data_IF_988369651204
#
_entry.id   IF_988369651204
#
_cell.length_a   1.000
_cell.length_b   1.000
_cell.length_c   1.000
_cell.angle_alpha   90.00
_cell.angle_beta   90.00
_cell.angle_gamma   90.00
#
_symmetry.space_group_name_H-M   'P 1'
#
loop_
_entity.id
_entity.type
_entity.pdbx_description
1 polymer ?
#
# COMPACT_ATOMS: atom_id res chain seq x y z
N UNK A 1 8.81 -5.32 2.71
CA UNK A 1 8.52 -5.52 1.66
C UNK A 1 10.11 -5.07 0.69
N UNK A 2 10.68 -4.29 1.34
CA UNK A 2 12.40 -4.39 0.42
C UNK A 2 12.85 -5.51 -0.10
N UNK A 3 12.48 -6.68 0.64
CA UNK A 3 13.41 -8.04 -0.01
C UNK A 3 12.57 -7.98 -1.33
N UNK A 4 11.08 -8.10 -1.58
CA UNK A 4 10.24 -8.50 -3.09
C UNK A 4 10.93 -7.36 -4.00
N UNK A 5 11.22 -6.14 -3.43
CA UNK A 5 11.98 -4.98 -4.07
C UNK A 5 12.93 -5.31 -5.26
N UNK A 6 14.01 -5.81 -3.72
CA UNK A 6 15.15 -6.22 -4.45
C UNK A 6 15.10 -7.63 -5.41
N UNK A 7 14.43 -8.29 -5.31
CA UNK A 7 13.54 -9.58 -6.02
C UNK A 7 12.87 -8.94 -7.41
N UNK A 8 13.14 -7.81 -7.84
CA UNK A 8 12.38 -6.79 -8.75
C UNK A 8 10.93 -7.43 -9.13
N UNK A 9 9.89 -7.89 -7.76
CA UNK A 9 8.63 -8.80 -7.44
C UNK A 9 7.96 -7.54 -7.09
N UNK A 10 6.90 -7.55 -7.85
CA UNK A 10 5.79 -6.58 -7.55
C UNK A 10 4.60 -7.14 -6.88
N UNK A 11 4.24 -7.18 -5.17
CA UNK A 11 3.06 -8.01 -5.13
C UNK A 11 1.32 -7.55 -5.16
N UNK A 12 1.13 -5.80 -5.64
CA UNK A 12 0.41 -5.59 -6.40
C UNK A 12 -1.64 -5.57 -5.56
N UNK A 13 -0.97 -6.35 -4.38
CA UNK A 13 -2.37 -6.71 -4.00
C UNK A 13 -1.77 -6.40 -2.13
N UNK A 14 -1.30 -5.85 -2.00
CA UNK A 14 -0.19 -5.35 -0.36
C UNK A 14 -2.02 -4.18 0.01
N UNK A 15 -2.36 -5.28 1.50
CA UNK A 15 -3.54 -4.99 2.08
C UNK A 15 -3.16 -5.82 3.22
N UNK A 16 -3.89 -4.75 4.60
CA UNK A 16 -3.93 -5.63 5.94
C UNK A 16 -4.32 -6.94 5.71
N UNK A 17 -5.20 -7.38 5.36
CA UNK A 17 -6.02 -8.63 4.77
C UNK A 17 -4.70 -10.09 4.82
N UNK A 18 -3.49 -9.41 4.15
CA UNK A 18 -2.60 -10.06 3.57
C UNK A 18 -1.21 -9.68 4.24
N UNK A 19 -1.55 -9.33 5.61
CA UNK A 19 -0.24 -9.66 6.34
C UNK A 19 -0.92 -10.68 7.49
N UNK A 20 -0.26 -11.65 7.63
CA UNK A 20 -0.46 -12.41 8.62
C UNK A 20 0.21 -12.45 10.03
N UNK A 21 0.09 -12.63 11.22
CA UNK A 21 0.46 -12.54 12.24
C UNK A 21 0.65 -14.11 12.73
N UNK A 22 1.96 -14.09 12.81
CA UNK A 22 2.13 -16.14 13.23
C UNK A 22 2.46 -16.08 14.25
N UNK A 23 2.90 -14.99 15.46
CA UNK A 23 2.99 -15.29 16.55
C UNK A 23 2.99 -13.84 17.34
N UNK A 24 2.47 -13.61 18.41
CA UNK A 24 2.00 -12.15 19.34
C UNK A 24 2.97 -12.46 20.22
N UNK A 25 3.26 -11.38 20.61
CA UNK A 25 3.82 -11.05 21.75
C UNK A 25 3.94 -9.72 22.32
N UNK A 26 3.38 -9.33 23.78
CA UNK A 26 2.58 -7.85 23.94
C UNK A 26 3.53 -7.04 25.06
N UNK A 27 4.72 -8.11 25.07
CA UNK A 27 5.88 -7.50 25.97
C UNK A 27 7.17 -6.76 25.33
N UNK A 28 7.35 -7.99 23.93
CA UNK A 28 8.43 -7.53 23.12
C UNK A 28 7.37 -7.55 21.59
N UNK A 29 8.14 -6.66 20.84
CA UNK A 29 7.20 -6.75 19.76
C UNK A 29 8.15 -7.44 18.67
N UNK A 30 9.47 -7.54 19.12
CA UNK A 30 10.63 -8.21 17.49
C UNK A 30 10.24 -9.62 18.21
N UNK A 31 9.48 -9.87 19.52
CA UNK A 31 8.92 -11.04 19.27
C UNK A 31 7.67 -11.45 18.52
N UNK A 32 7.27 -10.10 18.09
CA UNK A 32 5.94 -10.93 17.20
C UNK A 32 6.00 -10.80 15.67
N UNK A 33 5.89 -12.06 15.45
CA UNK A 33 5.96 -12.42 13.98
C UNK A 33 4.91 -12.28 12.87
N UNK A 34 4.96 -11.48 11.76
CA UNK A 34 4.48 -10.97 10.70
C UNK A 34 4.82 -11.68 9.23
N UNK A 35 4.18 -11.85 9.00
CA UNK A 35 4.64 -11.63 7.17
C UNK A 35 3.62 -11.59 6.13
N UNK A 36 3.89 -11.42 4.87
CA UNK A 36 3.22 -10.71 3.90
C UNK A 36 3.27 -12.28 3.10
N UNK A 37 1.56 -12.08 2.77
CA UNK A 37 1.17 -13.23 1.50
C UNK A 37 0.04 -12.38 0.90
N UNK A 38 -0.48 -13.48 0.18
CA UNK A 38 -1.29 -12.64 -0.98
C UNK A 38 -0.65 -12.41 -2.35
N UNK A 39 -0.20 -13.70 -2.75
CA UNK A 39 0.84 -13.50 -4.08
C UNK A 39 0.28 -13.60 -5.58
N UNK A 40 -0.90 -14.08 -5.54
CA UNK A 40 -2.15 -14.09 -6.51
C UNK A 40 -2.08 -13.64 -7.73
N UNK A 41 -1.76 -12.19 -7.25
CA UNK A 41 -1.46 -11.20 -8.08
C UNK A 41 0.07 -10.64 -8.92
N UNK A 42 1.49 -10.67 -7.79
CA UNK A 42 2.20 -11.19 -8.10
C UNK A 42 3.02 -11.03 -8.96
N UNK A 43 3.80 -10.15 -9.49
CA UNK A 43 4.40 -10.36 -11.06
C UNK A 43 5.91 -9.64 -11.03
N UNK A 44 7.27 -10.54 -11.27
CA UNK A 44 8.41 -10.39 -11.43
C UNK A 44 8.84 -9.22 -12.52
N UNK A 45 9.58 -8.50 -12.29
CA UNK A 45 10.28 -7.44 -13.84
C UNK A 45 11.54 -8.09 -13.88
N UNK A 46 11.30 -8.47 -15.29
CA UNK A 46 12.67 -9.12 -15.72
C UNK A 46 13.24 -8.09 -16.24
N UNK A 47 12.93 -7.55 -17.22
CA UNK A 47 13.30 -5.99 -18.11
C UNK A 47 13.38 -5.19 -18.36
N UNK A 48 12.36 -4.98 -17.44
CA UNK A 48 11.75 -3.80 -17.15
C UNK A 48 11.41 -2.66 -15.87
N UNK A 49 11.59 -1.76 -15.07
CA UNK A 49 11.09 -1.24 -14.14
C UNK A 49 9.89 -0.83 -13.36
N UNK A 50 9.17 -1.17 -14.46
CA UNK A 50 7.32 -1.56 -14.57
C UNK A 50 6.81 -2.45 -15.02
N UNK A 51 5.39 -2.55 -14.89
CA UNK A 51 4.45 -3.68 -15.55
C UNK A 51 3.15 -3.21 -15.72
N UNK A 52 2.32 -3.38 -17.07
CA UNK A 52 1.21 -3.26 -17.29
C UNK A 52 0.08 -4.27 -16.84
N UNK A 53 -0.55 -4.27 -16.03
CA UNK A 53 -1.76 -4.70 -15.41
C UNK A 53 -3.14 -4.43 -16.05
N UNK A 54 -3.59 -5.47 -16.75
CA UNK A 54 -5.20 -4.98 -16.75
C UNK A 54 -5.91 -6.87 -15.96
N UNK A 55 -7.50 -6.39 -15.53
CA UNK A 55 -8.33 -7.35 -15.60
C UNK A 55 -8.95 -7.65 -14.74
N UNK A 56 -9.68 -8.21 -14.25
CA UNK A 56 -10.79 -7.96 -12.89
C UNK A 56 -10.66 -8.26 -11.75
N UNK A 57 -11.24 -7.83 -10.57
CA UNK A 57 -11.09 -8.28 -9.43
C UNK A 57 -9.55 -7.59 -8.95
N UNK A 58 -9.16 -6.59 -9.47
CA UNK A 58 -7.96 -5.44 -8.91
C UNK A 58 -8.40 -4.91 -7.63
N UNK A 59 -7.52 -5.00 -6.43
CA UNK A 59 -7.58 -3.65 -5.37
C UNK A 59 -7.80 -2.40 -5.67
N UNK A 60 -8.89 -2.03 -5.87
CA UNK A 60 -8.76 -0.25 -6.46
C UNK A 60 -8.64 0.44 -5.00
N UNK A 61 -8.58 0.29 -3.93
CA UNK A 61 -8.98 1.11 -2.99
C UNK A 61 -7.03 1.34 -2.60
N UNK A 62 -6.55 -0.01 -2.92
CA UNK A 62 -5.01 0.12 -2.63
C UNK A 62 -4.08 0.81 -3.87
N UNK A 63 -4.73 1.01 -5.13
CA UNK A 63 -4.19 1.30 -6.23
C UNK A 63 -3.69 2.94 -6.30
N UNK A 64 -2.21 3.25 -7.01
CA UNK A 64 -2.00 4.18 -7.21
C UNK A 64 -2.32 5.06 -8.43
N UNK A 65 -2.69 6.65 -8.49
CA UNK A 65 -2.99 6.96 -9.62
C UNK A 65 -2.82 5.97 -10.80
N UNK A 66 -1.66 5.86 -11.41
CA UNK A 66 -0.94 5.29 -12.43
C UNK A 66 -1.32 3.99 -12.71
N UNK A 67 -1.52 3.38 -11.50
CA UNK A 67 -1.94 2.09 -11.83
C UNK A 67 -3.38 2.16 -12.47
N UNK A 68 -4.35 2.89 -11.42
CA UNK A 68 -5.74 3.38 -12.20
C UNK A 68 -5.91 3.78 -13.30
N UNK A 69 -5.20 4.72 -13.94
CA UNK A 69 -5.47 5.55 -15.19
C UNK A 69 -4.69 4.37 -16.37
N UNK A 70 -3.60 4.25 -15.75
CA UNK A 70 -2.66 3.34 -17.17
C UNK A 70 -2.13 2.02 -16.83
N UNK A 71 -3.03 1.17 -15.78
CA UNK A 71 -2.24 0.25 -15.54
C UNK A 71 -0.96 -0.36 -15.06
N UNK A 72 -0.25 0.92 -14.91
CA UNK A 72 1.17 0.51 -14.47
C UNK A 72 1.76 -0.09 -13.51
N UNK A 73 2.22 -0.62 -12.56
CA UNK A 73 2.98 -1.24 -11.54
C UNK A 73 3.89 -1.15 -11.55
N UNK A 74 4.73 -0.71 -10.30
CA UNK A 74 5.94 -1.14 -9.82
C UNK A 74 6.13 -0.83 -8.57
N UNK A 75 7.99 -1.21 -8.21
CA UNK A 75 8.09 -1.05 -6.93
C UNK A 75 7.12 0.24 -6.24
N UNK A 76 6.86 1.26 -6.48
CA UNK A 76 6.44 2.18 -6.01
C UNK A 76 4.95 2.30 -6.28
N UNK A 77 4.41 1.36 -7.09
CA UNK A 77 2.65 1.37 -6.41
C UNK A 77 2.51 0.00 -5.45
N UNK A 78 3.65 -0.62 -4.93
CA UNK A 78 3.37 -1.11 -3.84
C UNK A 78 3.62 -0.23 -2.42
N UNK A 79 4.56 0.82 -2.56
CA UNK A 79 4.93 1.41 -1.60
C UNK A 79 3.02 2.53 -1.14
N UNK A 80 2.82 2.80 -2.66
CA UNK A 80 1.30 3.39 -2.07
C UNK A 80 0.36 2.43 -1.05
N UNK A 81 0.13 0.76 -1.99
CA UNK A 81 -0.32 0.51 -1.07
C UNK A 81 -0.30 -0.30 0.31
N UNK A 82 1.17 -0.02 0.87
CA UNK A 82 1.90 -0.28 1.87
C UNK A 82 1.23 1.32 2.83
N UNK A 83 1.52 2.25 2.25
CA UNK A 83 0.79 3.45 3.06
C UNK A 83 -0.65 3.27 3.17
N UNK A 84 -1.46 2.77 2.39
CA UNK A 84 -3.14 2.15 2.60
C UNK A 84 -3.33 1.11 3.89
N UNK A 85 -2.48 0.26 3.35
CA UNK A 85 -1.82 -0.81 4.48
C UNK A 85 -1.55 -0.62 5.97
N UNK A 86 -0.87 0.70 6.02
CA UNK A 86 -0.14 1.38 7.44
C UNK A 86 -1.64 2.41 8.19
N UNK A 87 -2.20 2.86 6.74
CA UNK A 87 -3.55 3.54 7.38
C UNK A 87 -4.98 2.45 7.73
N UNK A 88 -4.34 1.43 7.10
CA UNK A 88 -5.53 0.27 7.81
C UNK A 88 -5.42 -0.32 9.04
N UNK A 89 -3.86 -0.41 9.63
CA UNK A 89 -3.60 -0.40 10.81
C UNK A 89 -3.64 0.53 11.96
N UNK A 90 -3.46 1.49 11.60
CA UNK A 90 -4.05 2.82 12.31
C UNK A 90 -5.14 3.06 12.41
N UNK A 91 -6.47 2.74 12.11
CA UNK A 91 -7.77 2.81 12.08
C UNK A 91 -8.44 1.72 12.24
N UNK A 92 -7.36 1.07 12.70
CA UNK A 92 -7.70 -0.98 13.29
C UNK A 92 -8.87 -1.33 12.40
N UNK A 93 -8.14 -1.28 11.31
CA UNK A 93 -8.92 -2.39 9.88
C UNK A 93 -10.05 -1.40 9.79
N UNK A 94 -10.35 -0.12 9.93
CA UNK A 94 -11.30 0.48 9.17
C UNK A 94 -11.18 0.10 7.25
N UNK A 95 -12.02 0.21 6.54
CA UNK A 95 -11.94 -0.11 5.18
C UNK A 95 -11.58 1.15 4.71
N UNK A 96 -10.96 1.44 3.78
CA UNK A 96 -10.40 2.07 2.90
C UNK A 96 -11.11 3.04 2.36
N UNK A 97 -11.55 4.49 2.73
CA UNK A 97 -12.53 5.20 1.26
C UNK A 97 -13.69 3.97 1.26
N UNK A 98 -14.39 3.91 2.72
CA UNK A 98 -15.59 3.11 2.87
C UNK A 98 -16.84 3.67 2.40
N UNK A 99 -16.85 5.08 2.66
CA UNK A 99 -18.07 5.53 2.10
C UNK A 99 -18.53 5.81 -0.10
N UNK A 100 -17.10 5.53 -0.28
CA UNK A 100 -16.84 5.71 -1.84
C UNK A 100 -16.96 4.65 -2.85
N UNK A 101 -17.75 4.10 -3.92
CA UNK A 101 -17.71 3.05 -4.77
C UNK A 101 -16.23 3.45 -4.86
N UNK A 102 -15.99 2.40 -5.90
CA UNK A 102 -14.84 2.14 -6.65
C UNK A 102 -14.58 2.71 -7.92
N UNK A 103 -15.53 3.41 -8.54
CA UNK A 103 -15.22 4.64 -9.19
C UNK A 103 -14.82 5.58 -8.88
N UNK A 104 -16.05 6.45 -7.67
CA UNK A 104 -15.60 7.51 -6.93
C UNK A 104 -14.18 7.50 -6.28
N UNK A 105 -13.50 6.17 -5.85
CA UNK A 105 -12.11 6.33 -5.37
C UNK A 105 -11.22 6.30 -6.83
N UNK A 106 -11.71 5.73 -7.93
CA UNK A 106 -10.93 6.60 -9.00
C UNK A 106 -10.66 7.84 -9.22
N UNK A 107 -12.18 8.05 -9.17
CA UNK A 107 -11.85 9.49 -9.59
C UNK A 107 -11.14 10.86 -8.54
N UNK A 108 -11.30 10.33 -7.16
CA UNK A 108 -10.88 10.64 -6.30
C UNK A 108 -9.23 10.69 -6.00
N UNK A 109 -9.29 9.84 -5.97
CA UNK A 109 -7.59 9.52 -6.37
C UNK A 109 -6.61 10.34 -6.87
N UNK A 110 -6.98 9.85 -8.52
CA UNK A 110 -6.70 10.80 -9.68
C UNK A 110 -6.81 11.94 -9.56
N UNK A 111 -7.79 12.48 -8.55
CA UNK A 111 -8.37 14.36 -8.23
C UNK A 111 -7.02 14.69 -6.92
N UNK A 112 -5.90 13.71 -6.88
CA UNK A 112 -5.30 14.62 -5.61
C UNK A 112 -5.71 14.12 -4.54
N UNK A 113 -6.94 13.23 -4.15
CA UNK A 113 -7.71 12.86 -2.97
C UNK A 113 -6.88 11.91 -1.73
N UNK A 114 -6.60 11.75 -1.12
CA UNK A 114 -6.18 10.72 0.23
C UNK A 114 -6.80 10.62 1.44
N UNK A 115 -6.36 9.32 1.79
CA UNK A 115 -6.88 8.53 3.25
C UNK A 115 -6.96 9.76 4.47
N UNK A 116 -7.75 10.51 5.18
CA UNK A 116 -7.57 11.20 6.21
C UNK A 116 -6.91 10.68 7.16
N UNK A 117 -5.63 11.62 7.72
CA UNK A 117 -5.45 11.75 8.95
C UNK A 117 -6.41 11.43 10.30
N UNK A 118 -7.17 11.96 10.65
CA UNK A 118 -8.34 13.02 11.61
C UNK A 118 -8.87 11.15 11.76
N UNK A 119 -9.31 10.10 10.43
CA UNK A 119 -9.54 8.44 10.78
C UNK A 119 -9.11 7.72 11.39
N UNK A 120 -7.98 8.42 12.29
CA UNK A 120 -6.95 7.43 13.01
C UNK A 120 -7.18 7.47 14.07
N UNK A 121 -7.92 6.75 15.03
CA UNK A 121 -8.19 6.57 16.61
C UNK A 121 -7.35 6.29 17.56
N UNK A 122 -7.18 7.24 18.68
CA UNK A 122 -6.16 7.54 19.74
C UNK A 122 -4.90 8.50 19.08
N UNK A 123 -5.08 8.92 17.92
CA UNK A 123 -3.99 9.89 17.01
C UNK A 123 -2.90 8.95 16.90
N UNK A 124 -1.95 9.56 16.08
CA UNK A 124 -0.67 9.29 15.47
C UNK A 124 0.79 9.89 15.67
N UNK A 125 1.83 9.87 15.90
CA UNK A 125 2.62 10.54 16.06
C UNK A 125 3.22 11.20 14.52
N UNK A 126 3.46 12.20 14.59
CA UNK A 126 3.74 12.94 13.24
C UNK A 126 4.80 12.56 12.30
N UNK A 127 5.77 11.54 12.89
CA UNK A 127 6.90 11.09 12.25
C UNK A 127 6.36 9.94 11.12
N UNK A 128 4.93 9.21 12.21
CA UNK A 128 4.32 7.51 11.55
C UNK A 128 3.58 8.42 10.73
N UNK A 129 2.92 9.30 10.55
CA UNK A 129 2.21 10.17 9.48
C UNK A 129 2.98 10.89 8.51
N UNK A 130 4.22 11.23 8.81
CA UNK A 130 4.61 12.01 7.35
C UNK A 130 5.46 10.63 7.06
N UNK A 131 5.40 9.82 7.06
CA UNK A 131 6.06 8.46 6.41
C UNK A 131 4.92 7.73 6.01
N UNK A 132 3.97 7.43 6.52
CA UNK A 132 2.31 7.07 5.46
C UNK A 132 1.89 7.85 4.41
N UNK A 133 2.32 9.51 4.89
CA UNK A 133 1.99 10.70 3.90
C UNK A 133 2.66 10.53 2.60
N UNK A 134 3.67 10.46 2.61
CA UNK A 134 5.19 10.00 2.15
C UNK A 134 4.76 8.86 0.83
N UNK A 135 4.38 7.86 0.99
CA UNK A 135 3.73 6.53 0.57
C UNK A 135 3.03 7.17 -0.83
N UNK A 136 2.22 8.38 -0.30
CA UNK A 136 1.57 9.03 -1.20
C UNK A 136 1.19 9.84 -2.44
N UNK A 137 2.45 10.44 -2.63
CA UNK A 137 2.93 11.28 -2.98
C UNK A 137 2.48 11.12 -4.83
N UNK A 138 1.52 12.50 -5.10
CA UNK A 138 1.44 12.13 -6.34
C UNK A 138 2.28 11.82 -7.92
N UNK A 139 3.60 11.95 -7.46
CA UNK A 139 4.33 11.80 -8.91
C UNK A 139 5.15 10.61 -7.96
N UNK A 140 5.03 9.42 -8.97
CA UNK A 140 6.07 8.27 -9.11
C UNK A 140 7.22 7.89 -8.51
N UNK A 141 7.90 9.13 -8.92
CA UNK A 141 9.37 9.10 -8.48
C UNK A 141 9.71 9.65 -6.99
N UNK A 142 8.75 10.03 -6.44
CA UNK A 142 8.59 11.21 -5.33
C UNK A 142 8.28 10.43 -3.87
N UNK A 143 7.84 9.36 -4.71
CA UNK A 143 7.57 8.33 -3.15
C UNK A 143 8.96 7.46 -3.01
N UNK A 144 8.90 7.36 -1.68
CA UNK A 144 10.39 6.33 -0.90
C UNK A 144 9.85 5.63 -1.87
N UNK A 145 11.48 4.67 -1.63
CA UNK A 145 11.85 3.44 -2.07
C UNK A 145 11.38 2.40 -0.67
N UNK A 146 11.27 1.20 -0.82
CA UNK A 146 11.32 0.22 0.34
C UNK A 146 12.20 0.14 1.33
N UNK A 147 13.57 0.73 0.57
CA UNK A 147 14.60 0.74 1.39
C UNK A 147 15.26 1.84 1.83
N UNK A 148 14.42 2.47 1.76
CA UNK A 148 14.16 4.23 2.72
C UNK A 148 13.35 4.25 3.60
N UNK A 149 12.29 3.46 4.13
CA UNK A 149 11.20 3.14 4.43
C UNK A 149 11.69 2.29 5.76
#
# INVERSE_FOLDING_TARGET
>A
MEHLAELRVVHRDLAARHVLVLGFDNEDVRRTSVKVAGFGLAVELVDSTDATVAGRGLPVRYMPPESLQRGRCSEKSDVWAFGVTCWEILTFGKTPYYNMTDDSVIRYVCGGGRLAREDIVGGCPDEVWALVESCWATREEDRPTFAEL
#
